data_IF_815687101123
#
_entry.id   IF_815687101123
#
_cell.length_a   1.000
_cell.length_b   1.000
_cell.length_c   1.000
_cell.angle_alpha   90.00
_cell.angle_beta   90.00
_cell.angle_gamma   90.00
#
_symmetry.space_group_name_H-M   'P 1'
#
loop_
_entity.id
_entity.type
_entity.pdbx_description
1 polymer ?
#
# COMPACT_ATOMS: atom_id res chain seq x y z
N UNK A 1 -17.94 4.47 0.08
CA UNK A 1 -17.23 4.61 1.02
C UNK A 1 -15.88 5.48 1.09
N UNK A 2 -15.70 6.79 1.74
CA UNK A 2 -14.89 7.47 1.47
C UNK A 2 -14.11 7.32 3.13
N UNK A 3 -12.26 6.77 3.10
CA UNK A 3 -11.42 6.98 3.86
C UNK A 3 -10.02 8.33 3.63
N UNK A 4 -9.84 8.09 4.93
CA UNK A 4 -8.64 8.95 4.87
C UNK A 4 -7.27 8.84 5.72
N UNK A 5 -6.73 9.09 5.08
CA UNK A 5 -5.03 8.77 5.26
C UNK A 5 -4.64 9.75 6.46
N UNK A 6 -4.70 9.04 7.91
CA UNK A 6 -3.94 10.74 8.60
C UNK A 6 -2.72 10.54 8.78
N UNK A 7 -1.94 10.70 7.92
CA UNK A 7 -0.58 10.79 8.21
C UNK A 7 0.47 11.90 8.31
N UNK A 8 2.15 12.28 8.91
CA UNK A 8 2.70 12.81 7.74
C UNK A 8 3.36 12.45 6.82
N UNK A 9 3.45 12.80 5.96
CA UNK A 9 4.12 12.29 4.08
C UNK A 9 5.14 12.31 4.37
N UNK A 10 5.82 11.40 4.89
CA UNK A 10 7.39 11.86 3.85
C UNK A 10 8.56 10.60 3.44
N UNK A 11 7.68 9.05 4.45
CA UNK A 11 8.88 7.86 4.07
C UNK A 11 7.08 6.92 3.91
N UNK A 12 7.77 6.12 2.90
CA UNK A 12 7.26 4.20 3.09
C UNK A 12 8.18 3.56 4.30
N UNK A 13 7.41 3.01 4.62
CA UNK A 13 7.86 2.77 5.95
C UNK A 13 7.37 3.39 7.61
N UNK A 14 6.85 4.46 7.58
CA UNK A 14 6.38 5.13 8.52
C UNK A 14 4.66 4.37 9.04
N UNK A 15 4.48 4.22 10.13
CA UNK A 15 3.01 4.10 10.64
C UNK A 15 2.08 5.09 10.54
N UNK A 16 0.99 4.72 10.24
CA UNK A 16 -0.62 5.49 9.86
C UNK A 16 -1.59 5.03 10.26
N UNK A 17 -2.66 5.80 10.50
CA UNK A 17 -4.00 5.07 10.51
C UNK A 17 -5.02 5.57 9.56
N UNK A 18 -5.76 5.08 9.11
CA UNK A 18 -6.49 5.05 8.46
C UNK A 18 -7.98 5.67 8.68
N UNK A 19 -8.60 6.59 8.82
CA UNK A 19 -10.16 6.55 9.14
C UNK A 19 -11.22 6.73 8.06
N UNK A 20 -12.59 6.45 8.49
CA UNK A 20 -13.41 6.89 7.50
C UNK A 20 -13.76 8.21 7.56
N UNK A 21 -15.08 8.28 6.88
CA UNK A 21 -15.58 9.78 6.86
C UNK A 21 -15.99 10.35 7.98
N UNK A 22 -16.11 9.49 8.94
CA UNK A 22 -16.94 10.16 10.27
C UNK A 22 -15.78 10.21 10.89
N UNK A 23 -14.19 10.17 10.75
CA UNK A 23 -13.10 10.20 11.57
C UNK A 23 -13.00 8.93 12.16
N UNK A 24 -13.73 8.07 12.49
CA UNK A 24 -12.89 6.66 13.38
C UNK A 24 -12.26 5.65 12.52
N UNK A 25 -11.15 5.23 13.17
CA UNK A 25 -10.07 4.68 13.29
C UNK A 25 -10.53 3.31 12.55
N UNK A 26 -10.54 2.96 11.28
CA UNK A 26 -10.70 1.67 10.77
C UNK A 26 -9.52 0.54 10.84
N UNK A 27 -8.55 1.24 10.61
CA UNK A 27 -7.17 -0.35 9.93
C UNK A 27 -5.94 0.72 10.34
N UNK A 28 -4.93 0.04 11.17
CA UNK A 28 -3.55 0.76 11.13
C UNK A 28 -2.57 -0.04 9.94
N UNK A 29 -1.81 0.86 9.74
CA UNK A 29 -0.63 0.24 9.06
C UNK A 29 0.37 0.68 10.06
N UNK A 30 1.33 -0.55 9.98
CA UNK A 30 2.54 -0.76 10.20
C UNK A 30 3.75 -1.02 9.46
N UNK A 31 4.45 0.35 9.43
CA UNK A 31 5.63 0.62 8.63
C UNK A 31 6.90 -0.07 9.61
N UNK A 32 7.52 -0.90 8.91
CA UNK A 32 8.86 -1.83 9.09
C UNK A 32 9.70 -1.32 8.18
N UNK A 33 10.44 -0.47 8.45
CA UNK A 33 11.76 0.05 7.82
C UNK A 33 12.71 -1.07 7.84
N UNK A 34 12.76 -1.80 6.94
CA UNK A 34 14.28 -2.62 6.97
C UNK A 34 15.16 -2.43 5.86
N UNK A 35 16.07 -2.89 6.21
CA UNK A 35 17.44 -2.53 5.65
C UNK A 35 17.58 -3.24 3.92
N UNK A 36 16.20 -4.29 3.90
CA UNK A 36 16.43 -4.35 2.25
C UNK A 36 14.88 -4.27 2.33
N UNK A 37 14.34 -3.16 1.47
CA UNK A 37 13.43 -2.94 0.92
C UNK A 37 12.10 -2.47 1.95
N UNK A 38 11.42 -1.72 1.37
CA UNK A 38 10.36 -1.50 2.20
C UNK A 38 8.76 -2.54 2.99
N UNK A 39 8.58 -2.51 3.93
CA UNK A 39 7.25 -3.59 4.20
C UNK A 39 5.94 -2.91 4.90
N UNK A 40 4.94 -3.08 4.99
CA UNK A 40 4.11 -2.32 5.65
C UNK A 40 3.29 -3.55 5.67
N UNK A 41 2.37 -3.61 7.41
CA UNK A 41 1.80 -4.85 7.77
C UNK A 41 0.43 -4.12 7.74
N UNK A 42 -0.89 -3.81 6.60
CA UNK A 42 -1.78 -3.24 6.75
C UNK A 42 -2.65 -4.77 8.16
N UNK A 43 -3.36 -3.75 9.31
CA UNK A 43 -4.18 -4.30 9.89
C UNK A 43 -5.48 -3.66 11.16
N UNK A 44 -6.24 -4.66 11.27
CA UNK A 44 -7.80 -4.17 11.72
C UNK A 44 -7.31 -3.05 13.07
N UNK A 45 -8.23 -2.80 13.62
CA UNK A 45 -8.24 -1.69 14.84
C UNK A 45 -7.39 -2.59 16.48
N UNK A 46 -7.68 -4.14 15.86
CA UNK A 46 -7.05 -4.91 17.10
C UNK A 46 -5.90 -5.86 17.18
N UNK A 47 -5.23 -5.33 16.01
CA UNK A 47 -3.70 -5.37 15.59
C UNK A 47 -3.95 -7.23 14.73
N UNK A 48 -4.87 -7.44 14.48
CA UNK A 48 -4.86 -8.57 13.19
C UNK A 48 -4.20 -8.36 11.68
N UNK A 49 -3.40 -8.70 11.46
CA UNK A 49 -3.50 -8.64 10.26
C UNK A 49 -3.80 -9.05 9.37
N UNK A 50 -4.27 -8.25 8.58
CA UNK A 50 -5.54 -8.53 6.93
C UNK A 50 -4.88 -8.77 5.95
N UNK A 51 -3.37 -7.64 5.86
CA UNK A 51 -2.67 -7.83 4.53
C UNK A 51 -1.44 -7.27 5.04
N UNK A 52 -0.51 -7.91 4.01
CA UNK A 52 0.70 -7.56 4.05
C UNK A 52 1.94 -7.18 2.89
N UNK A 53 2.30 -5.79 2.73
CA UNK A 53 2.78 -4.84 1.27
C UNK A 53 4.07 -5.10 1.34
N UNK A 54 5.07 -5.81 0.45
CA UNK A 54 6.38 -5.93 0.66
C UNK A 54 6.78 -5.46 -0.70
N UNK A 55 7.86 -4.58 -0.56
CA UNK A 55 8.43 -4.16 -2.17
C UNK A 55 9.72 -5.18 -2.55
N UNK A 56 9.36 -5.52 -3.52
CA UNK A 56 10.54 -6.57 -4.58
C UNK A 56 11.58 -5.92 -4.56
N UNK A 57 12.74 -6.44 -4.31
CA UNK A 57 14.24 -5.54 -4.02
C UNK A 57 14.83 -6.84 -4.91
N UNK A 58 15.64 -5.71 -6.33
CA UNK A 58 16.25 -6.50 -7.44
C UNK A 58 15.70 -6.05 -8.63
N UNK A 59 14.52 -5.52 -8.57
CA UNK A 59 13.37 -5.74 -9.94
C UNK A 59 13.98 -4.65 -10.50
N UNK A 60 13.66 -4.23 -11.89
CA UNK A 60 13.90 -3.26 -12.81
C UNK A 60 12.53 -2.05 -12.49
N UNK A 61 12.55 -0.96 -11.49
CA UNK A 61 11.82 -0.14 -10.90
C UNK A 61 10.82 -1.08 -9.64
N UNK A 62 9.80 -0.14 -8.83
CA UNK A 62 9.42 -0.33 -7.61
C UNK A 62 8.28 -1.14 -8.41
N UNK A 63 7.98 -2.32 -7.72
CA UNK A 63 6.94 -3.53 -7.13
C UNK A 63 6.54 -3.66 -5.85
N UNK A 64 5.44 -4.03 -5.77
CA UNK A 64 5.20 -4.58 -4.65
C UNK A 64 4.18 -6.30 -4.70
N UNK A 65 4.54 -6.45 -3.94
CA UNK A 65 3.48 -7.74 -3.56
C UNK A 65 2.84 -7.89 -2.34
N UNK A 66 1.57 -8.01 -2.64
CA UNK A 66 0.45 -7.89 -1.77
C UNK A 66 0.33 -9.63 -1.21
N UNK A 67 0.35 -9.55 -0.14
CA UNK A 67 0.39 -10.85 0.59
C UNK A 67 -1.27 -11.00 1.53
N UNK A 68 -2.06 -12.09 1.51
CA UNK A 68 -3.12 -12.13 2.16
C UNK A 68 -3.17 -13.53 3.04
N UNK A 69 -3.56 -13.58 4.16
CA UNK A 69 -2.92 -15.01 5.12
C UNK A 69 -1.58 -15.78 4.62
N UNK A 70 -0.45 -14.88 4.37
CA UNK A 70 0.57 -15.66 3.83
C UNK A 70 0.90 -16.14 2.22
N UNK A 71 -0.24 -16.21 1.59
CA UNK A 71 -0.25 -15.76 -0.02
C UNK A 71 -0.71 -14.47 -0.81
N UNK A 72 0.23 -14.73 -1.61
CA UNK A 72 0.37 -13.27 -2.81
C UNK A 72 -1.16 -13.01 -3.48
N UNK A 73 -1.23 -12.62 -3.09
CA UNK A 73 -2.80 -11.82 -3.69
C UNK A 73 -3.07 -11.04 -5.04
N UNK A 74 -1.80 -10.21 -4.97
CA UNK A 74 -1.99 -9.14 -6.15
C UNK A 74 -0.35 -8.66 -6.55
N UNK A 75 0.02 -8.11 -7.52
CA UNK A 75 0.91 -7.41 -7.69
C UNK A 75 0.91 -5.85 -7.73
N UNK A 76 1.60 -4.98 -7.80
CA UNK A 76 1.20 -3.78 -7.69
C UNK A 76 2.54 -3.25 -8.27
N UNK A 77 2.19 -2.47 -9.64
CA UNK A 77 4.01 -1.85 -9.93
C UNK A 77 3.60 -0.35 -10.23
N UNK A 78 4.78 0.56 -10.19
CA UNK A 78 4.88 1.78 -10.38
C UNK A 78 5.04 1.87 -11.76
N UNK A 79 4.29 3.00 -12.52
CA UNK A 79 4.50 3.42 -13.77
C UNK A 79 5.84 3.60 -13.90
N UNK A 80 7.10 4.15 -14.73
CA UNK A 80 7.77 4.35 -14.95
C UNK A 80 7.81 6.13 -15.41
N UNK A 81 6.54 6.05 -16.52
CA UNK A 81 6.60 7.46 -17.32
C UNK A 81 5.61 8.35 -16.96
N UNK A 82 5.33 8.70 -15.76
CA UNK A 82 4.56 9.76 -15.34
C UNK A 82 5.49 10.53 -14.21
N UNK A 83 5.62 11.38 -15.17
CA UNK A 83 6.71 12.65 -14.36
C UNK A 83 6.18 13.25 -13.66
N UNK A 84 4.66 13.50 -13.46
CA UNK A 84 3.49 14.45 -12.52
C UNK A 84 3.04 14.02 -11.74
N UNK A 85 2.53 12.40 -11.88
CA UNK A 85 1.55 11.67 -11.15
C UNK A 85 2.06 10.22 -10.98
N UNK A 86 1.29 9.75 -10.16
CA UNK A 86 1.99 8.35 -9.68
C UNK A 86 0.55 7.55 -10.15
N UNK A 87 0.96 7.00 -10.61
CA UNK A 87 -0.08 5.71 -11.37
C UNK A 87 0.94 4.28 -11.07
N UNK A 88 -0.14 3.38 -10.57
CA UNK A 88 0.07 1.87 -10.72
C UNK A 88 -0.17 1.28 -11.41
N UNK A 89 -0.31 0.26 -12.22
CA UNK A 89 -0.97 -0.91 -12.77
C UNK A 89 -0.97 -2.30 -11.38
N UNK A 90 -2.15 -3.03 -11.12
CA UNK A 90 -2.53 -4.01 -10.44
C UNK A 90 -2.58 -5.38 -11.43
N UNK A 91 -1.79 -5.98 -10.88
CA UNK A 91 -2.01 -7.45 -11.14
C UNK A 91 -2.60 -7.96 -10.06
N UNK A 92 -3.85 -8.81 -10.16
CA UNK A 92 -4.61 -9.78 -9.67
C UNK A 92 -4.32 -10.64 -10.04
N UNK A 93 -4.88 -12.13 -9.23
CA UNK A 93 -4.71 -13.23 -9.29
C UNK A 93 -5.80 -13.82 -9.49
N UNK A 94 -6.98 -13.36 -8.99
CA UNK A 94 -8.24 -13.86 -9.45
C UNK A 94 -8.57 -12.31 -10.38
N UNK A 95 -9.33 -12.92 -11.57
CA UNK A 95 -9.78 -11.89 -12.83
C UNK A 95 -10.81 -11.06 -12.04
N UNK A 96 -10.24 -9.56 -12.12
CA UNK A 96 -10.25 -8.28 -11.90
C UNK A 96 -9.11 -7.53 -12.46
N UNK A 97 -9.60 -6.60 -13.79
CA UNK A 97 -8.53 -5.81 -14.18
C UNK A 97 -8.93 -4.54 -13.24
N UNK A 98 -7.98 -4.14 -12.25
CA UNK A 98 -7.84 -3.05 -11.32
C UNK A 98 -6.52 -1.90 -11.90
N UNK A 99 -7.07 -0.64 -12.22
CA UNK A 99 -6.15 0.78 -11.85
C UNK A 99 -6.36 1.34 -10.82
N UNK A 100 -4.99 2.29 -10.51
CA UNK A 100 -4.97 3.09 -9.68
C UNK A 100 -4.64 4.19 -9.40
N UNK A 101 -4.92 5.12 -9.74
CA UNK A 101 -4.32 6.77 -9.93
C UNK A 101 -4.65 7.76 -8.94
N UNK A 102 -3.58 8.43 -8.43
CA UNK A 102 -3.64 9.44 -7.17
C UNK A 102 -2.99 10.47 -7.72
N UNK A 103 -3.31 11.70 -7.21
CA UNK A 103 -2.27 13.08 -6.93
C UNK A 103 -1.96 13.56 -5.76
N UNK A 104 -0.48 13.28 -5.34
CA UNK A 104 -0.08 13.57 -3.98
C UNK A 104 -0.36 15.58 -3.95
N UNK A 105 -0.28 16.04 -4.82
CA UNK A 105 -0.80 17.72 -4.55
C UNK A 105 -1.98 18.13 -4.40
N UNK A 106 -3.15 16.82 -4.25
CA UNK A 106 -4.28 17.34 -4.70
C UNK A 106 -5.38 17.22 -2.54
#
# INVERSE_FOLDING_TARGET
MKYKLRQKIFALGDDFTIQDETGRDCYFVDGKVFSIGDKLSFQDMNGNELARIEQEVLTIGTKYRILRNGREFAHVRKKMFTLFRDAFDIEDREPGDFDAEGDFFD
#
